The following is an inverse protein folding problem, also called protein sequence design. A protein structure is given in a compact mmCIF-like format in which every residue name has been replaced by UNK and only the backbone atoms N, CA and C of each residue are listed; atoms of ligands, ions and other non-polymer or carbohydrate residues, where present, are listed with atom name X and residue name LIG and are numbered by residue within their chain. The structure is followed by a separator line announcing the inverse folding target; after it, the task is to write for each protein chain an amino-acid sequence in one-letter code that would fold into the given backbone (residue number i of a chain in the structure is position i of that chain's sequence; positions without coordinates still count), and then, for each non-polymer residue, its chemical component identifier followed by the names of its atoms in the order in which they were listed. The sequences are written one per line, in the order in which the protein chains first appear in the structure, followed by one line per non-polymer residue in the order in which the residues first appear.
data_IF_670010476855
#
_entry.id   IF_670010476855
#
_cell.length_a   1.000
_cell.length_b   1.000
_cell.length_c   1.000
_cell.angle_alpha   90.00
_cell.angle_beta   90.00
_cell.angle_gamma   90.00
#
_symmetry.space_group_name_H-M   'P 1'
#
loop_
_entity.id
_entity.type
_entity.pdbx_description
1 polymer ?
#
# COMPACT_ATOMS: atom_id res chain seq x y z
N UNK A 1 -10.90 4.20 9.24
CA UNK A 1 -9.78 5.34 9.10
C UNK A 1 -10.09 5.85 7.27
N UNK A 2 -9.90 4.63 6.76
CA UNK A 2 -9.91 5.15 5.44
C UNK A 2 -11.06 5.41 4.70
N UNK A 3 -12.29 5.17 4.97
CA UNK A 3 -13.37 5.82 4.61
C UNK A 3 -14.04 7.37 5.54
N UNK A 4 -13.66 7.59 6.48
CA UNK A 4 -13.30 9.23 6.97
C UNK A 4 -12.28 9.94 6.25
N UNK A 5 -11.60 9.41 5.94
CA UNK A 5 -10.43 10.22 5.03
C UNK A 5 -10.81 10.05 3.46
N UNK A 6 -11.46 9.33 2.88
CA UNK A 6 -12.07 9.53 1.37
C UNK A 6 -13.41 10.24 1.63
N UNK A 7 -14.37 10.25 2.87
CA UNK A 7 -15.35 11.16 2.63
C UNK A 7 -14.50 12.80 2.66
N UNK A 8 -13.70 12.98 4.02
CA UNK A 8 -13.27 14.04 4.19
C UNK A 8 -12.32 15.09 2.18
N UNK A 9 -11.44 14.26 2.09
CA UNK A 9 -10.67 14.52 1.05
C UNK A 9 -10.90 14.41 -0.57
N UNK A 10 -12.32 13.71 -0.79
CA UNK A 10 -13.01 13.72 -2.15
C UNK A 10 -14.29 14.37 -1.98
N UNK A 11 -14.86 14.41 -1.06
CA UNK A 11 -16.24 14.81 -0.53
C UNK A 11 -15.74 15.97 -0.18
N UNK A 12 -15.68 16.73 0.72
CA UNK A 12 -15.52 17.65 1.51
C UNK A 12 -14.91 18.39 1.25
N UNK A 13 -13.64 18.74 1.48
CA UNK A 13 -12.59 19.77 0.75
C UNK A 13 -12.46 20.27 -0.58
N UNK A 14 -13.19 19.36 -1.54
CA UNK A 14 -13.58 20.00 -3.45
C UNK A 14 -14.38 21.05 -3.36
N UNK A 15 -15.26 20.45 -2.39
CA UNK A 15 -17.15 21.39 -1.98
C UNK A 15 -17.09 22.74 -1.30
N UNK A 16 -16.09 22.65 -0.13
CA UNK A 16 -15.91 23.29 0.75
C UNK A 16 -15.69 25.17 0.03
N UNK A 17 -16.53 26.03 0.13
CA UNK A 17 -16.25 27.24 -0.59
C UNK A 17 -15.17 28.62 0.21
N UNK A 18 -13.96 27.59 0.38
CA UNK A 18 -12.41 28.33 0.36
C UNK A 18 -11.72 28.40 -0.52
N UNK A 19 -10.87 29.97 0.21
CA UNK A 19 -9.97 30.48 -1.05
C UNK A 19 -8.63 29.46 -1.33
N UNK A 20 -8.55 28.61 -0.38
CA UNK A 20 -6.95 28.05 0.14
C UNK A 20 -7.76 26.29 -0.13
N UNK A 21 -8.26 25.69 -0.93
CA UNK A 21 -8.86 24.45 -0.83
C UNK A 21 -7.42 24.00 -1.24
N UNK A 22 -6.96 24.15 -2.50
CA UNK A 22 -5.72 22.89 -2.63
C UNK A 22 -4.35 23.17 -2.19
N UNK A 23 -4.65 24.20 -1.12
CA UNK A 23 -3.08 23.84 -0.39
C UNK A 23 -3.50 22.98 0.87
N UNK A 24 -4.52 23.28 1.49
CA UNK A 24 -5.13 22.82 2.73
C UNK A 24 -5.41 20.92 2.37
N UNK A 25 -5.68 20.96 1.11
CA UNK A 25 -5.75 19.48 0.50
C UNK A 25 -4.28 18.68 0.37
N UNK A 26 -3.39 19.63 -0.47
CA UNK A 26 -2.14 19.04 -0.35
C UNK A 26 -1.80 18.55 0.59
N UNK A 27 -1.62 19.97 1.57
CA UNK A 27 -0.99 19.70 3.06
C UNK A 27 -1.73 17.87 3.62
N UNK A 28 -3.51 17.72 4.27
CA UNK A 28 -3.74 17.09 4.31
C UNK A 28 -3.19 15.47 3.51
N UNK A 29 -3.55 15.83 2.19
CA UNK A 29 -2.91 14.73 1.09
C UNK A 29 -1.43 14.00 1.51
N UNK A 30 -0.44 14.99 2.11
CA UNK A 30 0.84 14.66 1.98
C UNK A 30 0.98 13.95 3.28
N UNK A 31 0.03 14.45 4.57
CA UNK A 31 0.25 13.90 5.81
C UNK A 31 -0.20 12.70 5.96
N UNK A 32 -1.42 12.24 5.05
CA UNK A 32 -2.11 11.45 5.30
C UNK A 32 -1.56 10.15 4.32
N UNK A 33 -0.52 10.67 3.24
CA UNK A 33 0.47 9.58 2.75
C UNK A 33 1.36 8.50 3.87
N UNK A 34 1.80 9.58 4.57
CA UNK A 34 3.13 9.25 5.83
C UNK A 34 2.37 8.44 6.58
N UNK A 35 1.08 8.56 7.05
CA UNK A 35 0.15 7.84 7.87
C UNK A 35 -0.37 6.90 7.21
N UNK A 36 -0.48 6.21 6.16
CA UNK A 36 -0.56 5.47 5.34
C UNK A 36 0.65 4.33 5.00
N UNK A 37 1.50 4.75 4.80
CA UNK A 37 2.82 4.21 4.92
C UNK A 37 3.58 3.82 5.96
N UNK A 38 3.27 3.78 7.62
CA UNK A 38 3.40 3.72 8.35
C UNK A 38 2.67 3.13 9.11
N UNK A 39 1.37 3.33 9.08
CA UNK A 39 0.32 2.16 9.91
C UNK A 39 -0.16 0.74 8.89
N UNK A 40 0.09 1.19 7.66
CA UNK A 40 -0.15 -0.39 6.56
C UNK A 40 -1.32 -0.81 7.10
N UNK A 41 -2.55 -0.12 7.80
CA UNK A 41 -3.77 -0.50 7.83
C UNK A 41 -4.33 -2.08 7.56
N UNK A 42 -3.82 -2.92 6.38
CA UNK A 42 -4.60 -4.18 5.79
C UNK A 42 -2.94 -4.98 6.52
N UNK A 43 -4.05 -6.27 6.71
CA UNK A 43 -3.29 -7.11 6.60
C UNK A 43 -2.63 -7.92 5.53
N UNK A 44 -3.02 -7.35 4.22
CA UNK A 44 -2.77 -7.44 3.06
C UNK A 44 -1.38 -6.61 2.55
N UNK A 45 -0.19 -6.99 1.73
CA UNK A 45 0.49 -6.44 1.99
C UNK A 45 0.39 -5.23 0.53
N UNK A 46 -0.17 -6.49 -0.64
CA UNK A 46 -0.83 -5.81 -1.56
C UNK A 46 -1.57 -4.96 -1.53
N UNK A 47 -3.15 -5.04 -0.57
CA UNK A 47 -3.68 -3.61 -0.10
C UNK A 47 -3.33 -2.58 0.41
N UNK A 48 -2.15 -3.08 1.06
CA UNK A 48 -1.49 -1.75 1.53
C UNK A 48 -0.97 -0.90 0.26
N UNK A 49 -0.03 -1.57 -0.75
CA UNK A 49 0.65 -1.08 -1.68
C UNK A 49 -0.33 -0.21 -3.02
N UNK A 50 -1.92 -0.41 -2.84
CA UNK A 50 -2.33 -0.10 -3.57
C UNK A 50 -3.39 1.36 -2.76
N UNK A 51 -3.40 1.21 -1.27
CA UNK A 51 -4.12 2.63 -0.45
C UNK A 51 -2.82 3.44 -0.44
N UNK A 52 -1.34 2.98 -0.73
CA UNK A 52 -0.38 4.10 -0.61
C UNK A 52 -0.78 4.44 -1.89
N UNK A 53 -0.79 3.81 -3.11
CA UNK A 53 -0.81 4.50 -4.79
C UNK A 53 -2.13 5.54 -4.67
N UNK A 54 -3.27 5.38 -4.05
CA UNK A 54 -4.30 5.91 -3.94
C UNK A 54 -4.04 7.52 -3.39
N UNK A 55 -3.11 7.22 -2.08
CA UNK A 55 -2.99 8.29 -1.56
C UNK A 55 -2.18 9.15 -2.27
N UNK A 56 -0.90 8.86 -3.35
CA UNK A 56 -0.23 9.93 -3.90
C UNK A 56 -1.29 10.00 -5.19
N UNK A 57 -1.67 9.50 -5.45
CA UNK A 57 -2.94 10.25 -6.78
C UNK A 57 -3.42 11.46 -6.05
N UNK A 58 -4.10 10.99 -4.96
CA UNK A 58 -4.87 12.61 -4.10
C UNK A 58 -3.95 13.58 -4.04
N UNK A 59 -3.01 13.66 -3.70
CA UNK A 59 -1.21 14.26 -3.28
C UNK A 59 -1.08 15.12 -4.89
N UNK A 60 -0.95 14.17 -5.93
CA UNK A 60 -0.70 14.97 -6.96
C UNK A 60 -1.98 16.06 -7.65
N UNK A 61 -3.24 14.80 -7.32
CA UNK A 61 -4.41 15.82 -7.82
C UNK A 61 -4.37 17.13 -7.23
N UNK A 62 -4.36 17.14 -6.02
CA UNK A 62 -4.48 18.35 -5.32
C UNK A 62 -3.08 19.16 -5.25
N UNK A 63 -1.76 18.69 -5.74
CA UNK A 63 -0.80 19.54 -6.06
C UNK A 63 -1.03 20.46 -7.76
N UNK A 64 -1.51 19.70 -8.39
CA UNK A 64 -1.94 20.18 -10.08
C UNK A 64 -2.92 21.33 -9.70
N UNK A 65 -3.85 21.34 -8.95
CA UNK A 65 -5.25 22.23 -8.61
C UNK A 65 -4.71 22.99 -7.84
N UNK A 66 -3.70 23.21 -7.69
CA UNK A 66 -2.94 24.28 -6.27
C UNK A 66 -1.66 24.93 -8.00
N UNK A 67 -1.31 23.94 -8.57
CA UNK A 67 -0.26 25.05 -9.70
C UNK A 67 -1.52 25.68 -10.31
N UNK A 68 -2.72 25.03 -10.70
CA UNK A 68 -3.62 25.93 -11.37
C UNK A 68 -4.25 27.02 -10.71
N UNK A 69 -4.14 27.20 -9.34
CA UNK A 69 -4.39 28.31 -8.68
C UNK A 69 -3.17 29.35 -8.31
N UNK A 70 -2.16 29.00 -8.37
CA UNK A 70 -1.22 29.60 -8.39
C UNK A 70 -0.80 30.28 -9.77
N UNK A 71 -1.96 30.09 -11.23
CA UNK A 71 -1.55 30.70 -12.58
C UNK A 71 -0.36 30.55 -12.94
N UNK A 72 0.23 29.29 -12.75
CA UNK A 72 2.13 28.46 -13.11
C UNK A 72 1.13 27.65 -14.43
N UNK A 73 -0.01 27.11 -14.31
CA UNK A 73 -1.14 26.49 -15.20
C UNK A 73 -2.13 26.96 -15.73
N UNK A 74 -2.95 27.27 -17.02
CA UNK A 74 -4.12 27.43 -17.79
C UNK A 74 -4.74 26.30 -17.52
N UNK A 75 -5.78 26.57 -17.21
CA UNK A 75 -7.19 25.32 -17.27
C UNK A 75 -7.60 25.04 -18.54
N UNK A 76 -6.49 24.28 -19.50
CA UNK A 76 -7.08 23.66 -20.66
C UNK A 76 -7.57 22.87 -20.45
N UNK A 77 -8.69 21.97 -21.48
CA UNK A 77 -9.27 20.88 -21.46
C UNK A 77 -8.28 19.76 -21.80
N UNK A 78 -7.43 19.86 -22.55
CA UNK A 78 -6.03 18.80 -22.66
C UNK A 78 -5.34 18.66 -21.57
N UNK A 79 -5.51 19.77 -20.91
CA UNK A 79 -4.42 19.53 -19.51
C UNK A 79 -5.44 18.44 -18.38
N UNK A 80 -6.67 18.76 -18.50
CA UNK A 80 -7.61 18.09 -18.16
C UNK A 80 -7.71 16.32 -18.43
N UNK A 81 -7.70 16.20 -19.98
CA UNK A 81 -7.06 15.02 -20.68
C UNK A 81 -5.82 13.97 -19.89
N UNK A 82 -4.90 15.19 -19.62
CA UNK A 82 -3.87 14.44 -19.01
C UNK A 82 -3.81 13.71 -18.12
N UNK A 83 -4.01 14.84 -17.15
CA UNK A 83 -4.76 14.72 -15.42
C UNK A 83 -5.30 13.23 -15.64
N UNK A 84 -6.13 13.26 -16.32
CA UNK A 84 -7.23 11.81 -16.20
C UNK A 84 -6.72 10.79 -16.76
N UNK A 85 -5.58 10.80 -18.37
CA UNK A 85 -4.93 9.81 -18.47
C UNK A 85 -4.00 9.35 -17.30
N UNK A 86 -3.06 10.32 -17.10
CA UNK A 86 -2.01 10.35 -16.00
C UNK A 86 -2.26 9.45 -14.53
N UNK A 87 -3.72 9.80 -13.84
CA UNK A 87 -4.34 8.89 -12.59
C UNK A 87 -4.51 7.45 -13.52
N UNK A 88 -5.51 7.51 -14.84
CA UNK A 88 -6.15 6.36 -15.11
C UNK A 88 -4.66 4.82 -15.33
N UNK A 89 -3.38 5.50 -15.71
CA UNK A 89 -2.32 5.03 -15.71
C UNK A 89 -1.92 4.34 -14.03
N UNK A 90 -1.96 5.47 -13.67
CA UNK A 90 -1.15 4.96 -12.09
C UNK A 90 -2.48 4.09 -11.28
N UNK A 91 -3.66 4.25 -11.33
CA UNK A 91 -4.73 3.39 -11.17
C UNK A 91 -4.13 1.77 -11.41
N UNK A 92 -4.34 1.76 -12.99
CA UNK A 92 -3.61 0.23 -13.91
C UNK A 92 -2.62 -0.36 -13.47
N UNK A 93 -1.51 0.50 -12.99
CA UNK A 93 -0.13 0.17 -12.77
C UNK A 93 0.03 -0.43 -11.08
N UNK A 94 -0.76 0.11 -10.28
CA UNK A 94 -0.67 0.05 -8.55
C UNK A 94 -1.87 -1.26 -8.94
N UNK A 95 -2.87 -1.34 -9.37
CA UNK A 95 -3.36 -2.98 -9.45
C UNK A 95 -2.60 -3.69 -10.10
N UNK A 96 -2.01 -3.93 -11.11
CA UNK A 96 -1.13 -5.02 -11.68
C UNK A 96 0.19 -5.24 -10.48
N UNK A 97 1.24 -4.04 -9.90
CA UNK A 97 1.31 -4.38 -8.76
C UNK A 97 1.24 -5.20 -7.63
N UNK A 98 -0.21 -5.07 -7.45
CA UNK A 98 -0.90 -5.64 -6.12
C UNK A 98 -1.23 -6.89 -6.82
N UNK A 99 -1.96 -7.56 -7.74
CA UNK A 99 -1.97 -8.31 -8.25
C UNK A 99 -0.18 -9.51 -7.87
N UNK A 100 0.69 -8.96 -8.43
CA UNK A 100 1.85 -9.32 -8.60
C UNK A 100 2.26 -9.83 -7.07
N UNK A 101 2.39 -8.76 -6.35
CA UNK A 101 2.89 -9.06 -4.69
C UNK A 101 1.85 -9.71 -4.26
N UNK A 102 0.77 -9.68 -4.47
CA UNK A 102 0.07 -11.12 -4.17
C UNK A 102 0.08 -12.21 -3.80
N UNK A 103 0.54 -12.42 -5.13
CA UNK A 103 1.14 -14.15 -5.79
C UNK A 103 2.06 -14.04 -5.64
N UNK A 104 3.01 -13.36 -5.26
CA UNK A 104 4.77 -13.93 -4.51
C UNK A 104 4.26 -13.83 -3.18
N UNK A 105 3.53 -13.79 -2.34
CA UNK A 105 3.14 -13.49 -0.52
C UNK A 105 2.53 -15.07 -0.97
N UNK A 106 1.67 -15.68 -1.62
CA UNK A 106 1.02 -16.96 -2.10
C UNK A 106 2.27 -18.42 -2.11
N UNK A 107 2.86 -17.90 -2.76
CA UNK A 107 3.98 -18.35 -2.79
C UNK A 107 5.04 -18.60 -2.23
N UNK A 108 5.48 -17.38 -1.43
CA UNK A 108 6.34 -17.42 -0.08
C UNK A 108 5.59 -18.30 0.95
N UNK A 109 4.22 -18.13 1.37
CA UNK A 109 3.58 -18.52 2.48
C UNK A 109 3.53 -20.23 2.33
N UNK A 110 3.63 -20.77 0.99
CA UNK A 110 3.66 -22.06 0.68
C UNK A 110 5.26 -22.41 0.61
N UNK A 111 5.90 -21.66 0.83
CA UNK A 111 7.11 -22.35 0.44
C UNK A 111 7.85 -22.58 2.20
N UNK A 112 7.26 -21.14 2.94
CA UNK A 112 7.64 -21.61 4.72
C UNK A 112 6.57 -22.44 5.40
N UNK A 113 5.43 -22.27 4.43
CA UNK A 113 4.80 -23.80 5.17
C UNK A 113 5.81 -25.24 4.97
N UNK A 114 6.13 -25.70 4.07
CA UNK A 114 7.14 -26.94 3.31
C UNK A 114 8.30 -26.84 4.26
N UNK A 115 9.06 -25.60 4.28
CA UNK A 115 10.27 -25.29 5.47
C UNK A 115 9.85 -25.27 6.62
N UNK A 116 8.86 -25.10 7.03
CA UNK A 116 8.28 -25.71 8.63
C UNK A 116 8.29 -26.72 9.26
N UNK A 117 7.25 -27.49 8.03
CA UNK A 117 7.16 -29.33 7.76
C UNK A 117 8.14 -30.17 8.11
N UNK A 118 9.33 -29.91 7.00
CA UNK A 118 10.53 -30.36 6.81
C UNK A 118 11.06 -30.40 8.37
N UNK A 119 11.50 -28.86 8.75
CA UNK A 119 12.06 -28.51 9.90
C UNK A 119 11.32 -29.13 11.47
N UNK A 120 9.99 -29.68 11.48
CA UNK A 120 9.44 -30.20 12.47
C UNK A 120 10.10 -31.55 12.25
N UNK A 121 10.14 -32.53 10.75
CA UNK A 121 10.49 -33.91 10.69
C UNK A 121 11.92 -34.44 11.04
N UNK A 122 13.05 -33.36 10.78
CA UNK A 122 14.53 -33.41 10.76
C UNK A 122 14.47 -33.34 12.63
N UNK A 123 13.65 -32.34 13.31
CA UNK A 123 13.61 -32.21 14.77
C UNK A 123 13.09 -33.76 15.74
N UNK A 124 12.19 -34.19 15.15
CA UNK A 124 11.74 -35.52 15.53
C UNK A 124 12.46 -36.74 15.33
N UNK A 125 13.54 -36.81 14.56
CA UNK A 125 14.54 -37.90 13.71
C UNK A 125 15.82 -37.12 14.71
N UNK A 126 16.08 -36.31 14.87
CA UNK A 126 17.13 -35.83 15.64
C UNK A 126 17.15 -36.05 17.34
N UNK A 127 16.01 -36.10 17.93
CA UNK A 127 15.37 -36.34 19.28
C UNK A 127 15.36 -37.68 18.76
N UNK A 128 15.40 -38.88 18.51
CA UNK A 128 15.19 -39.93 18.47
C UNK A 128 16.77 -40.64 18.12
N UNK A 129 17.48 -39.81 17.45
CA UNK A 129 18.99 -40.24 17.16
C UNK A 129 19.47 -39.84 19.02
N UNK A 130 19.33 -38.53 19.53
CA UNK A 130 19.42 -38.33 20.61
C UNK A 130 18.96 -39.19 22.02
N UNK A 131 18.19 -39.47 21.87
CA UNK A 131 17.21 -40.89 22.73
C UNK A 131 18.40 -41.97 22.80
N UNK A 132 18.31 -42.27 21.63
CA UNK A 132 19.44 -43.81 21.17
C UNK A 132 20.28 -43.68 21.77
N UNK A 133 21.38 -42.62 21.66
CA UNK A 133 22.67 -42.24 22.09
C UNK A 133 22.72 -42.20 23.26
N UNK A 134 21.80 -41.21 24.34
CA UNK A 134 21.65 -41.29 25.48
C UNK A 134 21.46 -42.69 26.26
N UNK A 135 20.15 -43.61 26.09
CA UNK A 135 20.13 -44.68 26.57
C UNK A 135 21.16 -45.82 25.77
N UNK A 136 22.25 -45.57 25.16
CA UNK A 136 23.48 -47.03 24.82
C UNK A 136 24.91 -46.03 25.66
N UNK A 137 24.32 -44.81 26.89
CA UNK A 137 25.25 -44.60 27.41
C UNK A 137 25.11 -45.00 29.18
N UNK A 138 24.02 -45.35 29.19
CA UNK A 138 23.38 -46.01 30.52
C UNK A 138 23.41 -47.04 30.67
N UNK A 139 24.12 -48.12 30.08
CA UNK A 139 24.41 -49.83 29.62
C UNK A 139 26.04 -49.69 29.88
#
# INVERSE_FOLDING_TARGET
FDMWRRIAMIGIIPFAPLKYRPILGCGLAAFSVVVVQESQPYHDAATNALAVASQWQLCVTYFIAFALMSGALEATFNLGILLLAINLTIVVTALFLGIKKNTERVLNEATIFKLRHALTLEKAVDKKKFDAAWGGLEQ
#
